data_IF_962606889055
#
_entry.id   IF_962606889055
#
_cell.length_a   1.000
_cell.length_b   1.000
_cell.length_c   1.000
_cell.angle_alpha   90.00
_cell.angle_beta   90.00
_cell.angle_gamma   90.00
#
_symmetry.space_group_name_H-M   'P 1'
#
loop_
_entity.id
_entity.type
_entity.pdbx_description
1 polymer ?
#
# COMPACT_ATOMS: atom_id res chain seq x y z
N UNK A 1 3.94 -63.83 -45.30
CA UNK A 1 4.28 -62.35 -44.48
C UNK A 1 3.49 -62.19 -43.76
N UNK A 2 3.35 -62.28 -42.35
CA UNK A 2 2.50 -62.18 -41.05
C UNK A 2 3.12 -60.58 -40.51
N UNK A 3 2.23 -60.18 -40.23
CA UNK A 3 2.09 -58.57 -39.54
C UNK A 3 1.85 -58.74 -38.66
N UNK A 4 2.88 -58.92 -37.17
CA UNK A 4 2.34 -58.57 -36.04
C UNK A 4 2.19 -57.55 -35.54
N UNK A 5 1.14 -57.14 -35.60
CA UNK A 5 0.50 -55.71 -34.97
C UNK A 5 0.24 -56.05 -33.49
N UNK A 6 1.57 -55.05 -32.78
CA UNK A 6 1.97 -55.01 -31.73
C UNK A 6 1.33 -54.06 -31.06
N UNK A 7 -0.23 -54.42 -30.27
CA UNK A 7 -0.88 -53.60 -29.49
C UNK A 7 -0.29 -52.75 -28.46
N UNK A 8 0.01 -51.56 -29.19
CA UNK A 8 0.66 -50.84 -28.36
C UNK A 8 -0.30 -50.26 -26.68
N UNK A 9 0.36 -51.11 -25.57
CA UNK A 9 -0.52 -51.11 -24.30
C UNK A 9 -0.42 -49.49 -23.83
N UNK A 10 -1.68 -48.94 -23.67
CA UNK A 10 -1.67 -47.29 -23.74
C UNK A 10 -2.04 -47.74 -21.57
N UNK A 11 -1.15 -47.99 -21.24
CA UNK A 11 -1.83 -47.93 -19.78
C UNK A 11 -2.00 -46.40 -19.09
N UNK A 12 -3.13 -46.66 -18.85
CA UNK A 12 -3.82 -45.51 -18.62
C UNK A 12 -3.64 -45.36 -17.21
N UNK A 13 -3.56 -43.73 -16.08
CA UNK A 13 -3.56 -43.79 -14.92
C UNK A 13 -4.52 -44.84 -14.00
N UNK A 14 -4.48 -45.41 -12.86
CA UNK A 14 -5.15 -45.81 -12.04
C UNK A 14 -6.00 -44.63 -11.36
N UNK A 15 -7.54 -44.99 -10.48
CA UNK A 15 -8.20 -44.34 -10.09
C UNK A 15 -7.41 -43.95 -8.60
N UNK A 16 -7.02 -45.20 -8.08
CA UNK A 16 -6.13 -45.25 -7.00
C UNK A 16 -4.89 -44.38 -6.97
N UNK A 17 -4.33 -44.05 -8.18
CA UNK A 17 -3.39 -43.37 -8.05
C UNK A 17 -3.57 -42.02 -8.31
N UNK A 18 -4.80 -41.36 -8.79
CA UNK A 18 -5.04 -39.99 -9.29
C UNK A 18 -5.49 -40.27 -7.16
N UNK A 19 -6.36 -40.66 -6.73
CA UNK A 19 -6.82 -40.31 -5.28
C UNK A 19 -5.18 -40.52 -4.23
N UNK A 20 -4.29 -41.01 -4.45
CA UNK A 20 -3.02 -40.34 -3.53
C UNK A 20 -2.07 -39.48 -4.10
N UNK A 21 -2.39 -38.99 -5.77
CA UNK A 21 -2.02 -37.58 -5.77
C UNK A 21 -2.44 -36.38 -4.77
N UNK A 22 -4.30 -36.39 -5.37
CA UNK A 22 -5.05 -35.33 -4.38
C UNK A 22 -4.57 -35.36 -3.05
N UNK A 23 -4.38 -36.48 -2.18
CA UNK A 23 -4.06 -36.53 -0.93
C UNK A 23 -2.48 -35.82 -0.54
N UNK A 24 -1.87 -35.97 -1.67
CA UNK A 24 -0.43 -35.39 -1.22
C UNK A 24 -0.48 -33.48 -1.71
N UNK A 25 -1.04 -33.39 -2.68
CA UNK A 25 -1.25 -32.21 -2.93
C UNK A 25 -2.21 -31.52 -2.19
N UNK A 26 -3.61 -32.38 -1.83
CA UNK A 26 -3.75 -31.89 -0.38
C UNK A 26 -3.18 -31.33 1.30
N UNK A 27 -2.63 -32.01 1.32
CA UNK A 27 -1.31 -31.70 2.22
C UNK A 27 -0.73 -30.52 2.40
N UNK A 28 0.12 -30.57 0.71
CA UNK A 28 1.00 -29.33 0.64
C UNK A 28 0.13 -27.65 0.52
N UNK A 29 -1.24 -28.04 -0.26
CA UNK A 29 -2.03 -26.50 -0.40
C UNK A 29 -2.50 -26.62 1.20
N UNK A 30 -2.83 -27.29 2.31
CA UNK A 30 -2.89 -27.15 3.48
C UNK A 30 -1.89 -26.21 3.98
N UNK A 31 -0.73 -26.51 4.11
CA UNK A 31 0.47 -26.03 4.63
C UNK A 31 1.08 -24.64 3.86
N UNK A 32 0.66 -24.47 2.70
CA UNK A 32 1.04 -23.75 1.31
C UNK A 32 -0.06 -22.57 1.97
N UNK A 33 -0.88 -22.42 2.00
CA UNK A 33 -2.59 -21.90 1.91
C UNK A 33 -2.14 -20.94 3.09
N UNK A 34 -1.81 -20.76 3.92
CA UNK A 34 -1.57 -19.83 5.30
C UNK A 34 -0.58 -18.77 4.78
N UNK A 35 0.93 -19.43 4.78
CA UNK A 35 2.04 -18.56 4.54
C UNK A 35 1.82 -17.53 2.95
N UNK A 36 1.09 -18.04 1.85
CA UNK A 36 0.67 -17.37 0.66
C UNK A 36 -0.37 -16.59 0.99
N UNK A 37 -1.27 -16.16 2.06
CA UNK A 37 -1.97 -15.37 2.59
C UNK A 37 -1.12 -14.40 3.10
N UNK A 38 -0.36 -14.39 3.98
CA UNK A 38 0.54 -13.89 4.58
C UNK A 38 1.27 -13.01 3.77
N UNK A 39 1.78 -13.52 2.55
CA UNK A 39 2.72 -13.03 2.12
C UNK A 39 2.57 -12.10 1.32
N UNK A 40 0.75 -11.78 0.72
CA UNK A 40 -0.16 -11.35 0.23
C UNK A 40 -0.72 -10.15 0.87
N UNK A 41 -0.60 -10.08 2.20
CA UNK A 41 -1.02 -8.84 3.20
C UNK A 41 0.47 -8.38 3.20
N UNK A 42 1.40 -9.01 3.31
CA UNK A 42 2.93 -7.88 3.51
C UNK A 42 3.24 -7.55 2.51
N UNK A 43 2.97 -7.83 1.44
CA UNK A 43 2.15 -6.98 -0.39
C UNK A 43 1.48 -5.95 -0.28
N UNK A 44 0.68 -5.89 -0.03
CA UNK A 44 -0.67 -4.67 -0.02
C UNK A 44 0.08 -3.55 1.42
N UNK A 45 0.40 -4.19 2.25
CA UNK A 45 1.25 -2.95 3.05
C UNK A 45 2.44 -2.22 2.29
N UNK A 46 3.19 -3.12 1.84
CA UNK A 46 4.40 -2.73 0.54
C UNK A 46 4.18 -0.97 -0.38
N UNK A 47 2.45 -2.07 -1.15
CA UNK A 47 1.96 -1.47 -2.12
C UNK A 47 1.38 0.04 -1.75
N UNK A 48 0.96 -0.42 -0.42
CA UNK A 48 0.15 1.15 0.41
C UNK A 48 1.27 2.01 0.47
N UNK A 49 2.62 1.83 1.00
CA UNK A 49 3.87 1.99 1.25
C UNK A 49 3.85 2.89 -0.02
N UNK A 50 4.21 2.54 -1.04
CA UNK A 50 4.52 3.09 -2.30
C UNK A 50 3.24 3.97 -2.82
N UNK A 51 1.98 3.74 -2.71
CA UNK A 51 1.16 4.59 -2.91
C UNK A 51 1.20 5.99 -1.99
N UNK A 52 1.18 5.71 -0.86
CA UNK A 52 1.43 7.30 -0.08
C UNK A 52 2.72 7.98 -0.19
N UNK A 53 3.80 6.91 -0.24
CA UNK A 53 5.35 8.03 -0.69
C UNK A 53 5.15 8.48 -2.06
N UNK A 54 4.60 7.57 -3.42
CA UNK A 54 4.28 8.27 -4.56
C UNK A 54 3.32 9.82 -4.51
N UNK A 55 2.43 9.74 -3.84
CA UNK A 55 1.61 10.52 -3.57
C UNK A 55 2.15 11.61 -2.69
N UNK A 56 3.01 11.66 -1.96
CA UNK A 56 3.45 13.38 -0.65
C UNK A 56 4.70 13.58 -2.05
N UNK A 57 5.89 12.34 -2.52
CA UNK A 57 6.71 13.21 -2.98
C UNK A 57 6.29 13.88 -4.65
N UNK A 58 4.79 13.73 -5.05
CA UNK A 58 4.26 13.76 -6.48
C UNK A 58 3.97 15.70 -5.61
N UNK A 59 3.15 14.85 -4.85
CA UNK A 59 2.67 16.65 -4.51
C UNK A 59 3.74 17.81 -3.93
N UNK A 60 4.66 17.46 -3.27
CA UNK A 60 6.31 18.16 -2.89
C UNK A 60 6.39 18.47 -4.51
N UNK A 61 6.97 17.95 -5.49
CA UNK A 61 7.42 18.07 -6.71
C UNK A 61 6.03 19.12 -7.67
N UNK A 62 4.67 19.01 -7.51
CA UNK A 62 3.92 19.44 -7.96
C UNK A 62 4.11 20.81 -7.64
N UNK A 63 4.19 21.18 -6.12
CA UNK A 63 3.99 22.56 -5.58
C UNK A 63 5.43 23.07 -6.22
N UNK A 64 6.36 22.36 -6.16
CA UNK A 64 7.87 23.56 -6.64
C UNK A 64 7.26 23.52 -7.96
N UNK A 65 6.83 22.66 -8.95
CA UNK A 65 7.09 23.16 -10.80
C UNK A 65 6.19 23.95 -10.84
N UNK A 66 5.19 24.65 -10.10
CA UNK A 66 3.80 25.10 -9.87
C UNK A 66 3.94 26.78 -9.31
N UNK A 67 4.95 26.61 -8.24
CA UNK A 67 4.90 27.74 -7.55
C UNK A 67 4.66 27.59 -6.45
N UNK A 68 3.54 27.04 -6.11
CA UNK A 68 2.51 27.27 -5.62
C UNK A 68 1.77 26.05 -4.27
N UNK A 69 1.47 26.20 -3.34
CA UNK A 69 1.20 25.25 -2.00
C UNK A 69 0.31 23.79 -2.68
N UNK A 70 0.62 22.72 -2.35
CA UNK A 70 -0.21 21.31 -2.32
C UNK A 70 -0.48 20.91 -0.44
N UNK A 71 -1.77 20.60 -0.25
CA UNK A 71 -2.31 20.36 0.73
C UNK A 71 -2.28 18.50 0.53
N UNK A 72 -2.03 17.65 1.06
CA UNK A 72 -2.25 16.12 0.84
C UNK A 72 -2.87 15.86 2.12
N UNK A 73 -3.96 14.86 2.16
CA UNK A 73 -4.79 14.81 3.34
C UNK A 73 -5.20 13.07 2.82
N UNK A 74 -5.41 12.35 3.61
CA UNK A 74 -6.04 11.00 4.08
C UNK A 74 -7.41 10.68 3.81
N UNK A 75 -8.42 10.12 3.08
CA UNK A 75 -9.49 10.35 3.57
C UNK A 75 -10.03 8.92 3.50
N UNK A 76 -11.35 8.28 4.00
CA UNK A 76 -11.47 6.42 4.00
C UNK A 76 -12.89 7.12 2.59
N UNK A 77 -12.93 5.96 2.27
CA UNK A 77 -13.98 6.01 0.95
C UNK A 77 -14.33 4.76 0.77
N UNK A 78 -15.77 4.15 0.67
CA UNK A 78 -16.55 3.09 0.43
C UNK A 78 -16.18 2.56 -1.17
N UNK A 79 -15.85 1.88 -1.53
CA UNK A 79 -15.10 1.78 -2.92
C UNK A 79 -15.40 -0.36 -3.09
N UNK A 80 -16.41 -0.23 -3.80
CA UNK A 80 -17.29 -1.61 -4.37
C UNK A 80 -17.46 -2.65 -3.25
N UNK A 81 -18.17 -1.86 -1.90
CA UNK A 81 -18.51 -2.23 -0.84
C UNK A 81 -17.46 -2.02 0.46
N UNK A 82 -16.33 -2.06 0.06
CA UNK A 82 -14.88 -2.15 0.96
C UNK A 82 -14.56 -0.64 1.34
N UNK A 83 -14.32 -0.42 2.65
CA UNK A 83 -13.61 0.60 3.14
C UNK A 83 -12.31 0.42 2.53
N UNK A 84 -12.03 1.77 2.22
CA UNK A 84 -10.53 1.69 1.46
C UNK A 84 -10.06 3.20 1.73
N UNK A 85 -8.51 3.68 1.92
CA UNK A 85 -7.78 4.70 2.20
C UNK A 85 -8.10 5.27 1.06
N UNK A 86 -7.95 6.53 0.89
CA UNK A 86 -7.66 7.40 -0.50
C UNK A 86 -7.14 8.61 -0.20
N UNK A 87 -5.60 8.51 -0.97
CA UNK A 87 -5.24 10.01 -0.66
C UNK A 87 -5.87 11.54 -1.62
N UNK A 88 -6.20 12.31 -0.84
CA UNK A 88 -6.63 13.39 -1.96
C UNK A 88 -5.85 14.66 -1.68
N UNK A 89 -5.66 15.30 -2.50
CA UNK A 89 -4.43 16.54 -2.54
C UNK A 89 -5.41 17.47 -2.91
N UNK A 90 -5.19 18.44 -2.30
CA UNK A 90 -6.33 19.95 -2.82
C UNK A 90 -4.94 21.17 -2.64
N UNK A 91 -4.87 21.42 -4.12
CA UNK A 91 -4.43 23.28 -4.28
C UNK A 91 -4.85 24.42 -3.24
N UNK A 92 -4.18 24.80 -2.50
CA UNK A 92 -4.96 26.09 -1.48
C UNK A 92 -6.08 26.28 -1.69
N UNK A 93 -7.06 26.09 -0.69
CA UNK A 93 -8.00 27.55 -0.90
C UNK A 93 -8.00 27.23 0.69
N UNK A 94 -7.65 28.47 1.59
CA UNK A 94 -7.85 28.60 2.70
C UNK A 94 -8.84 28.57 3.73
N UNK A 95 -9.99 28.24 2.91
CA UNK A 95 -11.04 28.09 3.68
C UNK A 95 -11.96 27.21 3.49
N UNK A 96 -12.39 26.36 4.39
CA UNK A 96 -13.19 25.54 4.75
C UNK A 96 -13.62 24.16 3.60
N UNK A 97 -12.64 23.77 3.63
CA UNK A 97 -12.29 22.13 2.74
C UNK A 97 -13.74 21.08 2.92
N UNK A 98 -14.37 21.17 2.75
CA UNK A 98 -15.48 19.89 2.21
C UNK A 98 -14.70 19.19 0.53
N UNK A 99 -13.58 18.54 0.81
CA UNK A 99 -12.75 18.19 -0.16
C UNK A 99 -13.69 16.57 -0.84
N UNK A 100 -14.79 17.39 -1.51
CA UNK A 100 -15.44 15.70 -2.37
C UNK A 100 -14.32 15.18 -2.95
N UNK A 101 -14.45 13.74 -2.81
CA UNK A 101 -13.60 12.53 -3.10
C UNK A 101 -13.33 12.85 -4.52
N UNK A 102 -11.92 13.24 -5.01
CA UNK A 102 -11.81 13.37 -6.18
C UNK A 102 -11.03 14.68 -6.69
N UNK A 103 -10.78 15.23 -5.91
CA UNK A 103 -10.47 16.46 -6.31
C UNK A 103 -8.55 16.84 -6.12
N UNK A 104 -7.90 16.88 -7.34
CA UNK A 104 -7.20 16.80 -7.91
C UNK A 104 -6.33 17.92 -8.56
N UNK A 105 -6.59 19.74 -7.96
CA UNK A 105 -5.79 20.80 -9.10
C UNK A 105 -4.40 21.01 -9.52
N UNK A 106 -4.37 19.46 -9.67
CA UNK A 106 -2.96 19.49 -10.49
C UNK A 106 -1.37 19.39 -9.43
N UNK A 107 -1.79 19.19 -7.96
CA UNK A 107 -1.16 19.04 -7.28
C UNK A 107 -0.78 16.89 -7.27
N UNK A 108 -1.49 16.43 -7.58
CA UNK A 108 -1.42 14.94 -8.13
C UNK A 108 -2.17 14.54 -9.41
N UNK A 109 -1.72 13.59 -10.52
CA UNK A 109 -1.59 13.15 -12.17
C UNK A 109 -3.21 12.42 -11.52
N UNK A 110 -3.00 11.93 -10.71
CA UNK A 110 -4.02 10.24 -10.06
C UNK A 110 -4.36 10.11 -9.06
N UNK A 111 -5.74 10.13 -8.38
CA UNK A 111 -6.16 9.28 -7.59
C UNK A 111 -5.72 8.20 -6.87
N UNK A 112 -4.62 8.04 -5.67
CA UNK A 112 -4.19 7.11 -5.18
C UNK A 112 -4.99 6.35 -4.14
N UNK A 113 -5.54 5.21 -4.40
CA UNK A 113 -6.05 4.28 -3.81
C UNK A 113 -5.69 2.87 -2.98
N UNK A 114 -5.57 2.99 -1.55
CA UNK A 114 -4.75 2.10 -0.90
C UNK A 114 -5.05 0.81 -0.94
N UNK A 115 -4.96 -0.56 -1.06
CA UNK A 115 -5.18 -1.86 -0.80
C UNK A 115 -6.29 -1.99 -0.16
N UNK A 116 -7.04 -3.08 -0.22
CA UNK A 116 -7.89 -3.45 0.57
C UNK A 116 -7.15 -3.68 2.24
N UNK A 117 -8.30 -3.37 3.00
CA UNK A 117 -7.40 -3.77 4.61
C UNK A 117 -5.83 -3.41 4.81
N UNK A 118 -5.67 -1.93 4.44
CA UNK A 118 -4.90 -1.64 4.59
C UNK A 118 -5.27 -0.55 5.24
N UNK A 119 -4.42 0.13 6.59
CA UNK A 119 -5.00 0.87 7.41
C UNK A 119 -3.71 2.01 7.75
N UNK A 120 -3.60 3.36 7.36
CA UNK A 120 -3.15 4.05 7.94
C UNK A 120 -3.63 5.09 8.98
N UNK A 121 -2.81 5.21 9.95
CA UNK A 121 -2.42 5.57 10.99
C UNK A 121 -1.17 6.81 10.92
N UNK A 122 -2.04 7.82 11.99
CA UNK A 122 -0.88 9.39 12.05
C UNK A 122 -0.41 9.62 12.80
N UNK A 123 0.45 9.30 13.73
CA UNK A 123 1.00 9.48 14.90
C UNK A 123 1.89 10.62 15.07
N UNK A 124 1.72 11.69 15.80
CA UNK A 124 0.69 11.65 16.82
C UNK A 124 -0.67 12.26 16.54
N UNK A 125 -1.19 11.60 16.16
CA UNK A 125 -2.65 11.45 15.81
C UNK A 125 -3.58 13.14 15.30
N UNK A 126 -2.74 14.54 15.23
CA UNK A 126 -2.26 15.44 14.83
C UNK A 126 -2.36 15.31 13.28
N UNK A 127 -1.60 15.12 12.29
CA UNK A 127 -0.92 15.25 11.01
C UNK A 127 -2.33 15.13 10.24
N UNK A 128 -3.63 15.64 9.85
CA UNK A 128 -4.54 15.56 9.03
C UNK A 128 -4.35 16.00 7.41
N UNK A 129 -2.91 16.88 7.81
CA UNK A 129 -3.03 17.17 6.18
C UNK A 129 -1.46 17.58 6.19
N UNK A 130 -0.51 17.14 5.13
CA UNK A 130 0.27 17.47 4.83
C UNK A 130 0.68 18.70 3.92
N UNK A 131 1.74 19.88 4.56
CA UNK A 131 1.42 20.93 3.48
C UNK A 131 2.86 21.45 3.12
N UNK A 132 2.87 21.17 1.46
CA UNK A 132 3.91 21.30 0.84
C UNK A 132 3.79 23.10 -0.17
N UNK A 133 4.86 23.88 0.36
CA UNK A 133 5.08 25.42 -0.30
C UNK A 133 5.43 24.93 -1.78
N UNK A 134 5.43 26.29 -2.35
CA UNK A 134 5.61 26.05 -3.91
C UNK A 134 7.35 26.42 -3.53
N UNK A 135 8.02 26.02 -2.52
CA UNK A 135 9.59 25.93 -2.43
C UNK A 135 9.92 24.23 -1.81
N UNK A 136 8.73 23.57 -1.74
CA UNK A 136 8.92 21.77 -1.59
C UNK A 136 9.11 22.40 -0.02
N UNK A 137 8.84 22.83 0.94
CA UNK A 137 9.30 23.00 1.77
C UNK A 137 7.69 23.01 2.98
N UNK A 138 7.59 22.56 3.83
CA UNK A 138 6.99 21.82 4.79
C UNK A 138 6.80 22.81 6.43
N UNK A 139 5.31 22.78 6.55
CA UNK A 139 5.19 23.40 8.14
C UNK A 139 5.58 22.29 9.22
N UNK A 140 5.36 22.99 10.87
CA UNK A 140 5.81 22.76 11.70
C UNK A 140 4.49 21.14 11.78
N UNK A 141 3.25 21.42 10.97
CA UNK A 141 1.85 20.66 11.25
C UNK A 141 2.36 19.71 10.32
N UNK A 142 2.66 19.43 9.51
CA UNK A 142 2.94 18.76 8.46
C UNK A 142 4.29 17.56 8.94
N UNK A 143 4.81 17.85 10.21
CA UNK A 143 6.01 16.87 10.55
C UNK A 143 5.54 15.75 11.68
N UNK A 144 5.67 14.31 10.98
CA UNK A 144 6.11 13.47 12.13
C UNK A 144 5.59 12.32 11.59
N UNK A 145 5.14 11.28 11.65
CA UNK A 145 4.91 9.80 11.27
C UNK A 145 3.38 9.15 10.85
N UNK A 146 3.56 8.37 9.55
CA UNK A 146 2.24 8.10 9.12
C UNK A 146 2.85 6.32 8.90
N UNK A 147 2.09 6.09 9.62
CA UNK A 147 2.45 4.25 9.69
C UNK A 147 1.09 3.84 8.70
N UNK A 148 1.53 2.28 8.27
CA UNK A 148 0.60 1.80 6.95
C UNK A 148 0.69 0.96 7.86
N UNK A 149 -0.20 0.07 7.86
CA UNK A 149 -0.69 -1.51 8.57
C UNK A 149 -1.92 -2.42 8.17
N UNK A 150 -1.55 -3.83 8.05
CA UNK A 150 -2.79 -4.50 7.73
C UNK A 150 -3.21 -5.07 9.27
N UNK A 151 -4.58 -5.59 9.38
CA UNK A 151 -5.11 -6.05 10.73
C UNK A 151 -4.66 -7.61 10.54
N UNK A 152 -4.20 -8.05 9.53
CA UNK A 152 -3.66 -9.25 9.92
C UNK A 152 -2.03 -9.97 9.77
N UNK A 153 -1.20 -9.00 9.62
CA UNK A 153 -0.13 -8.48 9.51
C UNK A 153 0.86 -8.22 10.61
N UNK A 154 1.99 -8.13 11.84
CA UNK A 154 2.76 -7.62 12.61
C UNK A 154 3.82 -6.83 12.02
N UNK A 155 4.09 -7.03 11.10
CA UNK A 155 4.67 -5.87 10.24
C UNK A 155 3.80 -4.16 9.48
N UNK A 156 4.43 -2.97 10.68
CA UNK A 156 3.90 -1.94 10.40
C UNK A 156 5.30 -0.88 9.67
N UNK A 157 4.65 -0.49 8.39
CA UNK A 157 5.53 -0.04 7.15
C UNK A 157 5.17 1.58 7.85
N UNK A 158 6.33 2.59 7.72
CA UNK A 158 6.04 3.72 7.72
C UNK A 158 6.38 4.86 6.74
N UNK A 159 6.20 5.92 6.97
CA UNK A 159 7.02 7.62 6.44
C UNK A 159 6.93 8.19 7.22
N UNK A 160 7.95 8.75 7.32
CA UNK A 160 8.38 10.40 8.88
C UNK A 160 8.73 11.62 7.37
N UNK A 161 8.19 12.47 7.90
CA UNK A 161 8.13 13.72 7.30
C UNK A 161 8.87 15.04 8.76
N UNK A 162 10.33 15.09 8.23
CA UNK A 162 11.13 15.95 8.60
C UNK A 162 11.48 16.86 8.79
N UNK A 163 11.53 18.24 9.31
CA UNK A 163 12.26 19.23 9.46
C UNK A 163 11.42 20.27 8.27
N UNK A 164 11.47 21.71 7.86
CA UNK A 164 11.56 22.71 7.38
C UNK A 164 11.59 22.33 5.82
N UNK A 165 11.96 21.20 5.26
CA UNK A 165 12.73 21.33 3.93
C UNK A 165 11.40 19.72 3.26
N UNK A 166 11.15 19.66 4.52
CA UNK A 166 10.26 18.23 3.80
C UNK A 166 11.00 17.15 3.22
N UNK A 167 12.07 16.82 4.45
CA UNK A 167 12.81 15.25 4.24
C UNK A 167 11.90 14.12 4.62
N UNK A 168 11.45 13.54 3.56
CA UNK A 168 10.83 12.61 3.87
C UNK A 168 11.61 11.06 3.66
N UNK A 169 11.33 10.42 4.83
CA UNK A 169 12.06 8.83 5.36
C UNK A 169 11.04 7.89 5.03
N UNK A 170 11.07 6.73 4.55
CA UNK A 170 10.47 5.21 4.19
C UNK A 170 10.59 4.17 5.08
N UNK A 171 10.30 3.39 5.65
CA UNK A 171 10.97 2.36 6.82
C UNK A 171 9.56 1.75 7.35
N UNK A 172 10.66 0.70 8.37
CA UNK A 172 9.87 0.02 9.21
C UNK A 172 9.49 0.58 10.84
N UNK A 173 8.22 0.95 11.05
CA UNK A 173 8.06 1.51 12.54
C UNK A 173 8.57 0.75 13.54
N UNK A 174 9.02 1.20 14.21
CA UNK A 174 9.64 1.20 15.43
C UNK A 174 8.67 1.65 16.71
N UNK A 175 7.28 0.23 17.86
CA UNK A 175 7.06 1.78 18.49
C UNK A 175 7.88 1.62 19.67
N UNK A 176 8.63 1.14 19.84
CA UNK A 176 9.76 1.50 21.10
C UNK A 176 9.76 2.98 21.35
N UNK A 177 10.59 3.62 20.06
CA UNK A 177 10.96 4.56 19.62
C UNK A 177 10.52 6.09 19.29
N UNK A 178 9.21 5.46 18.93
CA UNK A 178 8.19 5.66 17.90
C UNK A 178 8.73 6.78 16.51
N UNK A 179 9.69 5.66 15.82
CA UNK A 179 10.45 6.32 14.77
C UNK A 179 10.60 4.84 13.36
N UNK A 180 10.97 6.24 12.73
CA UNK A 180 11.04 4.81 10.67
C UNK A 180 12.38 4.67 10.92
N UNK A 181 12.36 3.73 10.90
CA UNK A 181 13.71 3.10 10.67
C UNK A 181 13.44 2.74 9.42
N UNK A 182 14.80 2.86 8.72
CA UNK A 182 15.60 2.29 7.17
C UNK A 182 15.03 0.60 7.43
N UNK A 183 14.90 0.51 6.13
CA UNK A 183 15.08 -1.53 6.38
C UNK A 183 16.46 -1.80 5.90
N UNK A 184 16.54 -2.14 6.75
CA UNK A 184 17.92 -3.04 6.73
C UNK A 184 18.46 -4.08 5.97
#
# INVERSE_FOLDING_TARGET
>A
MLLYNARKSSSGFTLIEMLVVFIIVGVIAAIAAPNFLGLLNQSRVKDGLAQVEGAVKEAQRQAMRRGKPCKVKFVTRTINGKTREVITVVESTDTGETVAAGFYNGCLLEERILPVEVEVEVDPGTITKITFSGKGNTDSDSNGIIQISHPLTTTVKCIQIEGVLGNILTGDYDSADSSCKQPV
#
